data_IF_975436833422
#
_entry.id   IF_975436833422
#
_cell.length_a   1.000
_cell.length_b   1.000
_cell.length_c   1.000
_cell.angle_alpha   90.00
_cell.angle_beta   90.00
_cell.angle_gamma   90.00
#
_symmetry.space_group_name_H-M   'P 1'
#
loop_
_entity.id
_entity.type
_entity.pdbx_description
1 polymer ?
#
# COMPACT_ATOMS: atom_id res chain seq x y z
N UNK A 1 -2.24 -18.91 -16.52
CA UNK A 1 -2.62 -17.17 -17.23
C UNK A 1 -1.39 -16.72 -16.93
N UNK A 2 -1.34 -15.62 -17.33
CA UNK A 2 -0.36 -14.49 -17.31
C UNK A 2 -1.31 -13.48 -16.45
N UNK A 3 -0.84 -13.26 -15.12
CA UNK A 3 -1.07 -12.31 -14.40
C UNK A 3 -1.44 -11.17 -14.53
N UNK A 4 -2.37 -10.43 -13.88
CA UNK A 4 -2.44 -9.03 -13.56
C UNK A 4 -1.27 -8.49 -12.75
N UNK A 5 -0.91 -7.32 -13.11
CA UNK A 5 0.03 -6.64 -12.58
C UNK A 5 -0.99 -4.80 -12.44
N UNK A 6 -1.66 -5.07 -11.61
CA UNK A 6 -2.90 -3.49 -11.19
C UNK A 6 -1.48 -2.58 -10.96
N UNK A 7 -2.05 -0.74 -11.73
CA UNK A 7 -1.39 0.06 -10.71
C UNK A 7 -1.13 0.57 -9.69
N UNK A 8 -0.60 1.11 -8.92
CA UNK A 8 -0.16 1.86 -7.73
C UNK A 8 -1.75 2.60 -7.23
N UNK A 9 -2.11 2.38 -5.69
CA UNK A 9 -2.91 2.80 -5.30
C UNK A 9 -3.13 4.56 -5.59
N UNK A 10 -2.22 5.48 -6.10
CA UNK A 10 -2.45 6.51 -5.94
C UNK A 10 -2.64 7.29 -5.17
N UNK A 11 -3.17 8.61 -5.11
CA UNK A 11 -3.28 8.94 -4.03
C UNK A 11 -4.63 8.57 -3.07
N UNK A 12 -4.41 8.65 -1.83
CA UNK A 12 -5.69 7.95 -0.59
C UNK A 12 -7.23 8.97 -1.17
N UNK A 13 -8.03 7.82 -1.00
CA UNK A 13 -9.00 8.13 -1.43
C UNK A 13 -10.04 6.64 -0.83
N UNK A 14 -10.52 7.42 0.36
CA UNK A 14 -11.36 6.17 1.33
C UNK A 14 -12.75 5.72 0.31
N UNK A 15 -13.30 4.36 0.20
CA UNK A 15 -14.23 4.06 -0.27
C UNK A 15 -15.70 4.97 0.34
N UNK A 16 -16.47 5.58 -0.37
CA UNK A 16 -17.63 6.59 0.12
C UNK A 16 -18.27 5.55 0.72
N UNK A 17 -18.70 4.16 0.21
CA UNK A 17 -19.84 3.14 1.04
C UNK A 17 -19.40 2.77 1.86
N UNK A 18 -17.78 2.39 2.32
CA UNK A 18 -17.10 1.46 3.47
C UNK A 18 -18.12 2.08 4.87
N UNK A 19 -18.43 1.62 5.50
CA UNK A 19 -18.95 1.15 7.10
C UNK A 19 -17.59 1.11 8.23
N UNK A 20 -17.15 2.21 8.15
CA UNK A 20 -16.13 1.87 9.07
C UNK A 20 -14.38 1.81 8.35
N UNK A 21 -13.64 1.46 9.76
CA UNK A 21 -12.65 1.03 8.96
C UNK A 21 -12.05 -0.04 7.69
N UNK A 22 -11.41 -0.07 6.65
CA UNK A 22 -11.38 -0.46 5.73
C UNK A 22 -9.94 -0.89 4.66
N UNK A 23 -9.83 -1.45 4.37
CA UNK A 23 -8.64 -1.92 3.18
C UNK A 23 -8.92 -1.66 1.86
N UNK A 24 -8.02 -0.69 1.24
CA UNK A 24 -8.18 -0.82 -0.74
C UNK A 24 -6.78 -1.54 -1.02
N UNK A 25 -6.86 -2.67 -1.92
CA UNK A 25 -6.25 -3.84 -2.11
C UNK A 25 -5.69 -3.56 -3.21
N UNK A 26 -4.41 -3.81 -3.94
CA UNK A 26 -4.14 -3.43 -4.82
C UNK A 26 -3.86 -5.51 -4.76
N UNK A 27 -4.32 -5.80 -6.23
CA UNK A 27 -4.92 -7.32 -5.65
C UNK A 27 -4.98 -7.64 -7.44
N UNK A 28 -4.13 -8.60 -7.91
CA UNK A 28 -4.20 -9.11 -9.53
C UNK A 28 -5.25 -10.01 -8.85
N UNK A 29 -6.23 -9.93 -9.46
CA UNK A 29 -7.94 -10.89 -9.68
C UNK A 29 -7.91 -12.10 -10.08
N UNK A 30 -6.92 -12.13 -11.56
CA UNK A 30 -7.06 -13.56 -12.33
C UNK A 30 -6.27 -14.42 -11.24
N UNK A 31 -5.13 -13.95 -10.99
CA UNK A 31 -4.00 -15.55 -9.63
C UNK A 31 -4.44 -15.22 -7.99
N UNK A 32 -5.17 -14.30 -8.10
CA UNK A 32 -5.29 -14.25 -6.57
C UNK A 32 -4.14 -13.30 -5.69
N UNK A 33 -3.46 -12.79 -6.32
CA UNK A 33 -1.98 -12.13 -5.87
C UNK A 33 -2.19 -10.45 -5.47
N UNK A 34 -2.31 -10.28 -3.78
CA UNK A 34 -2.29 -9.42 -3.28
C UNK A 34 -0.69 -8.48 -3.29
N UNK A 35 -0.87 -7.60 -3.68
CA UNK A 35 0.74 -6.35 -3.98
C UNK A 35 0.64 -5.94 -2.58
N UNK A 36 -0.06 -4.76 -2.11
CA UNK A 36 -0.51 -4.01 -1.10
C UNK A 36 -1.79 -3.68 -0.55
N UNK A 37 -1.93 -3.30 0.26
CA UNK A 37 -3.21 -2.86 1.18
C UNK A 37 -2.91 -1.75 1.19
N UNK A 38 -3.79 -0.64 1.47
CA UNK A 38 -3.67 0.84 2.38
C UNK A 38 -5.36 0.83 3.32
N UNK A 39 -4.52 0.94 4.21
CA UNK A 39 -5.33 0.82 5.58
C UNK A 39 -5.88 2.61 5.48
N UNK A 40 -7.62 2.76 6.09
CA UNK A 40 -8.21 3.60 6.81
C UNK A 40 -8.68 3.30 7.46
N UNK A 41 -8.73 4.29 8.71
CA UNK A 41 -9.70 4.48 9.52
C UNK A 41 -11.15 4.79 9.63
N UNK A 42 -11.76 4.59 10.53
CA UNK A 42 -13.17 4.70 10.79
C UNK A 42 -13.57 6.15 9.99
N UNK A 43 -13.05 7.33 10.38
CA UNK A 43 -13.13 8.49 9.31
C UNK A 43 -12.79 8.73 8.16
N UNK A 44 -12.07 7.06 7.44
CA UNK A 44 -12.03 7.90 6.03
C UNK A 44 -10.50 7.82 6.13
N UNK A 45 -9.65 8.59 7.12
CA UNK A 45 -8.10 8.97 6.91
C UNK A 45 -7.61 7.52 6.66
N UNK A 46 -6.43 7.77 5.91
CA UNK A 46 -5.61 6.77 5.38
C UNK A 46 -4.24 6.66 6.53
N UNK A 47 -3.81 5.23 7.05
CA UNK A 47 -3.37 4.97 8.13
C UNK A 47 -1.63 4.96 7.93
N UNK A 48 -2.14 3.32 7.11
CA UNK A 48 -0.98 2.76 6.40
C UNK A 48 -1.15 2.13 5.29
N UNK A 49 0.30 2.17 4.00
CA UNK A 49 0.55 1.31 2.87
C UNK A 49 0.87 -0.06 3.82
N UNK A 50 0.52 -1.51 3.19
CA UNK A 50 0.96 -2.36 3.73
C UNK A 50 2.10 -3.14 2.23
N UNK A 51 3.00 -3.83 2.62
CA UNK A 51 3.46 -3.92 0.51
C UNK A 51 3.71 -5.36 1.17
N UNK A 52 2.61 -6.62 0.28
CA UNK A 52 2.94 -7.84 0.63
C UNK A 52 4.32 -7.86 -0.22
N UNK A 53 4.97 -7.46 -1.29
CA UNK A 53 5.97 -8.23 -2.50
C UNK A 53 7.09 -7.17 -2.27
N UNK A 54 7.95 -7.88 -2.97
CA UNK A 54 9.64 -6.61 -2.98
C UNK A 54 9.08 -6.76 -4.46
N UNK A 55 9.78 -5.47 -4.60
CA UNK A 55 10.43 -4.86 -5.66
C UNK A 55 11.45 -5.43 -6.42
N UNK A 56 11.61 -6.15 -7.06
CA UNK A 56 12.20 -6.81 -7.69
C UNK A 56 12.79 -6.09 -9.06
N UNK A 57 14.38 -6.71 -9.63
CA UNK A 57 14.68 -6.13 -10.90
C UNK A 57 14.46 -6.79 -11.65
N UNK A 58 14.76 -6.38 -13.31
CA UNK A 58 13.80 -7.04 -14.17
C UNK A 58 14.09 -8.81 -14.47
N UNK A 59 15.27 -8.76 -13.80
CA UNK A 59 15.83 -10.07 -13.86
C UNK A 59 15.28 -11.28 -12.46
N UNK A 60 14.39 -10.33 -11.88
CA UNK A 60 13.90 -11.32 -10.70
C UNK A 60 14.64 -10.98 -8.92
N UNK A 61 15.73 -10.63 -9.47
CA UNK A 61 16.57 -10.39 -7.66
C UNK A 61 15.87 -9.57 -6.97
N UNK A 62 15.52 -9.72 -5.64
CA UNK A 62 15.27 -8.44 -4.94
C UNK A 62 16.06 -7.35 -4.29
N UNK A 63 15.79 -6.16 -4.55
CA UNK A 63 16.34 -5.32 -4.69
C UNK A 63 17.08 -5.00 -2.75
N UNK A 64 18.80 -5.23 -2.77
CA UNK A 64 19.12 -5.43 -1.30
C UNK A 64 18.77 -4.22 -0.35
N UNK A 65 18.06 -3.38 -0.39
CA UNK A 65 17.91 -1.96 0.32
C UNK A 65 17.01 -1.89 0.59
N UNK A 66 16.03 -2.77 0.39
CA UNK A 66 14.41 -2.74 0.86
C UNK A 66 14.23 -3.77 2.03
N UNK A 67 13.31 -3.58 2.76
CA UNK A 67 13.18 -3.98 3.88
C UNK A 67 12.22 -5.53 3.19
N UNK A 68 12.30 -6.77 3.91
CA UNK A 68 11.03 -7.72 3.05
C UNK A 68 9.71 -7.62 3.65
N UNK A 69 9.05 -8.06 2.45
CA UNK A 69 7.66 -8.02 3.21
C UNK A 69 7.47 -9.37 3.70
N UNK A 70 6.08 -8.77 4.75
CA UNK A 70 5.63 -7.74 4.56
C UNK A 70 6.08 -6.95 5.89
N UNK A 71 6.10 -5.16 5.32
CA UNK A 71 6.34 -4.31 5.43
C UNK A 71 5.41 -3.27 5.67
N UNK A 72 5.00 -2.17 6.33
CA UNK A 72 4.26 -1.07 6.23
C UNK A 72 5.06 0.56 6.08
N UNK A 73 4.06 1.43 5.87
CA UNK A 73 4.45 2.61 5.57
C UNK A 73 3.43 3.50 6.25
N UNK A 74 4.02 4.38 7.10
CA UNK A 74 3.00 5.08 7.97
C UNK A 74 2.50 6.22 6.97
N UNK A 75 0.98 6.49 6.89
CA UNK A 75 0.85 7.90 6.67
C UNK A 75 0.79 8.77 8.11
N UNK A 76 1.85 9.84 7.32
CA UNK A 76 1.99 11.18 8.57
C UNK A 76 0.92 12.26 7.76
N UNK A 77 0.63 12.82 9.11
CA UNK A 77 0.03 14.76 8.54
C UNK A 77 1.81 15.48 7.95
N UNK A 78 1.29 16.24 7.24
CA UNK A 78 1.85 17.05 6.69
C UNK A 78 2.28 18.23 7.57
N UNK A 79 3.30 18.81 8.44
CA UNK A 79 3.50 19.43 8.86
C UNK A 79 2.94 21.36 8.79
N UNK A 80 2.45 21.25 7.63
CA UNK A 80 2.44 22.59 7.34
C UNK A 80 1.02 22.60 6.70
N UNK A 81 -0.18 21.64 7.30
CA UNK A 81 -1.23 21.59 6.69
C UNK A 81 -1.23 20.78 5.09
N UNK A 82 -2.48 20.70 4.72
CA UNK A 82 -2.88 19.79 3.82
C UNK A 82 -3.11 18.02 4.01
N UNK A 83 -3.21 17.77 2.63
CA UNK A 83 -3.41 16.05 2.52
C UNK A 83 -1.96 15.47 3.65
N UNK A 84 -2.15 14.40 4.29
CA UNK A 84 -1.10 13.42 4.51
C UNK A 84 -0.48 12.94 3.26
N UNK A 85 1.28 12.63 3.92
CA UNK A 85 2.00 11.75 2.97
C UNK A 85 2.26 10.12 3.57
N UNK A 86 2.45 9.60 2.50
CA UNK A 86 2.80 8.16 3.09
C UNK A 86 4.46 8.95 3.46
N UNK A 87 4.97 7.79 4.52
CA UNK A 87 6.42 7.46 4.66
C UNK A 87 7.14 6.66 3.57
N UNK A 88 8.26 7.74 3.23
CA UNK A 88 9.28 6.54 2.76
C UNK A 88 10.11 5.73 3.79
N UNK A 89 9.93 5.83 4.74
CA UNK A 89 10.72 4.94 5.67
C UNK A 89 9.62 3.86 6.09
N UNK A 90 10.42 2.57 5.54
CA UNK A 90 9.58 0.79 5.92
C UNK A 90 10.19 0.68 7.32
N UNK A 91 8.80 0.29 7.77
CA UNK A 91 8.81 -0.54 8.97
C UNK A 91 8.25 -2.07 9.01
N UNK A 92 8.66 -2.65 9.60
CA UNK A 92 8.59 -4.80 10.06
C UNK A 92 6.89 -3.95 10.60
N UNK A 93 6.25 -4.91 9.95
CA UNK A 93 4.66 -5.04 10.14
C UNK A 93 4.74 -5.89 11.84
#
# INVERSE_FOLDING_TARGET
>A
MKGEQPPRLGEARPDPSAQGAHSQLRWDTTNGRVYQAREFDEAGRPVRDIDFTSPTFPNGSPRPDHLPPPHQHRWVPNPTGGSPSRSNKPEPL
#
